data_IF_439284614534
#
_entry.id   IF_439284614534
#
_cell.length_a   1.000
_cell.length_b   1.000
_cell.length_c   1.000
_cell.angle_alpha   90.00
_cell.angle_beta   90.00
_cell.angle_gamma   90.00
#
_symmetry.space_group_name_H-M   'P 1'
#
loop_
_entity.id
_entity.type
_entity.pdbx_description
1 polymer ?
#
# COMPACT_ATOMS: atom_id res chain seq x y z
N UNK A 1 15.08 -35.99 -70.96
CA UNK A 1 15.35 -37.30 -70.61
C UNK A 1 16.59 -37.74 -69.52
N UNK A 2 16.29 -38.71 -68.81
CA UNK A 2 17.58 -39.24 -68.41
C UNK A 2 17.75 -39.13 -66.75
N UNK A 3 18.30 -39.79 -65.90
CA UNK A 3 17.76 -41.13 -65.49
C UNK A 3 17.78 -40.93 -63.88
N UNK A 4 16.65 -41.79 -63.41
CA UNK A 4 16.41 -42.13 -61.78
C UNK A 4 17.78 -42.98 -61.48
N UNK A 5 18.84 -42.83 -60.34
CA UNK A 5 19.45 -44.08 -59.91
C UNK A 5 19.11 -44.27 -58.11
N UNK A 6 19.05 -45.88 -58.17
CA UNK A 6 18.10 -46.18 -57.11
C UNK A 6 19.28 -46.62 -56.08
N UNK A 7 19.23 -46.86 -54.75
CA UNK A 7 19.07 -47.83 -53.85
C UNK A 7 20.31 -47.81 -52.58
N UNK A 8 20.13 -47.75 -51.50
CA UNK A 8 20.92 -48.70 -50.52
C UNK A 8 21.75 -48.34 -49.73
N UNK A 9 22.13 -48.27 -48.49
CA UNK A 9 23.12 -48.50 -47.60
C UNK A 9 22.86 -47.86 -46.29
N UNK A 10 23.05 -48.31 -45.32
CA UNK A 10 22.85 -48.24 -44.19
C UNK A 10 24.10 -47.58 -43.58
N UNK A 11 24.73 -47.20 -42.71
CA UNK A 11 25.34 -46.95 -41.46
C UNK A 11 25.19 -45.67 -40.35
N UNK A 12 25.12 -46.44 -39.07
CA UNK A 12 24.78 -45.09 -37.92
C UNK A 12 25.86 -44.68 -37.53
N UNK A 13 25.82 -43.79 -38.17
CA UNK A 13 26.24 -42.44 -36.53
C UNK A 13 25.92 -41.63 -35.74
N UNK A 14 24.98 -42.06 -34.61
CA UNK A 14 25.34 -41.27 -33.81
C UNK A 14 25.94 -39.78 -33.65
N UNK A 15 25.97 -39.05 -33.91
CA UNK A 15 25.82 -37.37 -32.93
C UNK A 15 24.59 -36.87 -32.88
N UNK A 16 24.55 -37.02 -31.55
CA UNK A 16 23.31 -35.85 -30.89
C UNK A 16 24.24 -34.71 -30.60
N UNK A 17 24.10 -33.39 -31.74
CA UNK A 17 24.46 -32.11 -31.11
C UNK A 17 23.23 -31.67 -30.42
N UNK A 18 23.71 -31.77 -28.85
CA UNK A 18 22.57 -31.26 -27.61
C UNK A 18 23.07 -30.08 -28.29
N UNK A 19 22.44 -29.55 -28.58
CA UNK A 19 22.12 -27.74 -29.06
C UNK A 19 21.90 -27.50 -26.95
N UNK A 20 22.66 -27.11 -26.45
CA UNK A 20 22.60 -26.72 -24.98
C UNK A 20 21.59 -25.37 -25.23
N UNK A 21 19.96 -25.62 -24.68
CA UNK A 21 19.50 -24.53 -24.60
C UNK A 21 20.03 -23.61 -23.39
N UNK A 22 20.76 -22.64 -23.49
CA UNK A 22 20.67 -21.90 -22.32
C UNK A 22 19.27 -21.06 -21.54
N UNK A 23 19.07 -21.94 -20.54
CA UNK A 23 17.73 -21.57 -20.10
C UNK A 23 18.31 -20.00 -19.28
N UNK A 24 18.27 -18.90 -19.88
CA UNK A 24 18.37 -17.70 -19.08
C UNK A 24 17.20 -17.51 -18.21
N UNK A 25 17.54 -17.29 -17.09
CA UNK A 25 16.70 -17.21 -15.98
C UNK A 25 16.29 -15.57 -15.72
N UNK A 26 15.08 -15.07 -16.31
CA UNK A 26 14.32 -14.08 -16.88
C UNK A 26 14.56 -13.95 -15.35
N UNK A 27 15.32 -12.80 -14.65
CA UNK A 27 14.47 -12.34 -13.38
C UNK A 27 13.46 -11.37 -13.87
N UNK A 28 12.67 -11.57 -13.05
CA UNK A 28 11.32 -10.37 -13.50
C UNK A 28 11.39 -9.15 -13.09
N UNK A 29 11.39 -8.10 -13.52
CA UNK A 29 11.98 -6.71 -12.64
C UNK A 29 11.11 -6.92 -11.66
N UNK A 30 12.04 -6.29 -10.18
CA UNK A 30 11.48 -6.01 -9.23
C UNK A 30 10.17 -4.85 -9.52
N UNK A 31 9.29 -5.35 -9.32
CA UNK A 31 8.21 -4.16 -9.16
C UNK A 31 8.53 -2.73 -8.67
N UNK A 32 9.07 -1.60 -9.02
CA UNK A 32 9.11 -0.74 -7.85
C UNK A 32 8.08 -0.48 -7.24
N UNK A 33 7.89 -0.96 -5.98
CA UNK A 33 6.78 -0.61 -4.99
C UNK A 33 6.46 0.35 -5.05
N UNK A 34 5.15 1.18 -4.62
CA UNK A 34 4.76 2.19 -4.25
C UNK A 34 4.94 1.90 -2.32
N UNK A 35 6.26 2.30 -1.85
CA UNK A 35 5.87 2.68 -0.26
C UNK A 35 6.43 3.81 0.27
N UNK A 36 6.19 4.74 -0.35
CA UNK A 36 6.09 6.43 0.46
C UNK A 36 4.95 6.36 1.55
N UNK A 37 3.42 5.37 1.52
CA UNK A 37 2.39 5.92 2.06
C UNK A 37 2.54 4.53 2.97
N UNK A 38 3.02 3.49 3.06
CA UNK A 38 3.00 2.41 3.55
C UNK A 38 3.41 2.82 5.38
N UNK A 39 2.93 1.86 6.14
CA UNK A 39 3.52 2.04 7.60
C UNK A 39 3.01 2.99 8.17
N UNK A 40 3.50 3.50 9.55
CA UNK A 40 2.98 3.70 10.69
C UNK A 40 3.06 5.44 10.41
N UNK A 41 2.27 6.47 10.68
CA UNK A 41 2.15 7.38 10.72
C UNK A 41 1.60 8.30 11.74
N UNK A 42 2.06 9.12 12.70
CA UNK A 42 1.98 10.15 13.80
C UNK A 42 1.39 11.46 13.53
N UNK A 43 0.16 11.54 13.72
CA UNK A 43 -0.62 12.63 13.65
C UNK A 43 0.13 14.07 13.91
N UNK A 44 -0.38 15.13 13.23
CA UNK A 44 0.80 16.54 13.73
C UNK A 44 0.77 16.80 15.14
N UNK A 45 -0.55 16.22 16.26
CA UNK A 45 -0.24 17.02 17.32
C UNK A 45 0.06 15.43 18.56
N UNK A 46 0.41 14.55 17.74
CA UNK A 46 0.84 13.30 18.71
C UNK A 46 -0.11 12.40 19.24
N UNK A 47 -1.17 12.82 19.03
CA UNK A 47 -2.60 11.77 19.68
C UNK A 47 -3.01 10.54 19.41
N UNK A 48 -2.25 10.28 17.66
CA UNK A 48 -2.58 8.92 17.10
C UNK A 48 -1.57 8.43 16.74
N UNK A 49 -1.36 7.14 15.69
CA UNK A 49 -0.58 6.71 15.02
C UNK A 49 -1.45 5.76 14.23
N UNK A 50 -1.80 5.83 12.53
CA UNK A 50 -1.95 5.14 11.77
C UNK A 50 -1.16 4.26 11.17
N UNK A 51 -2.08 3.18 11.14
CA UNK A 51 -0.81 2.18 10.39
C UNK A 51 -1.80 2.56 8.88
N UNK A 52 -0.84 2.58 7.76
CA UNK A 52 -1.76 2.36 6.29
C UNK A 52 -0.93 0.68 5.76
N UNK A 53 -1.68 0.07 5.43
CA UNK A 53 -1.63 -1.04 4.60
C UNK A 53 -2.63 -2.15 3.67
N UNK A 54 -2.18 -2.58 2.53
CA UNK A 54 -2.80 -3.07 1.66
C UNK A 54 -4.07 -3.71 2.11
N UNK A 55 -4.94 -3.64 1.25
CA UNK A 55 -6.64 -4.24 1.89
C UNK A 55 -7.20 -4.84 0.54
N UNK A 56 -6.78 -5.58 0.04
CA UNK A 56 -6.68 -6.24 -1.24
C UNK A 56 -6.17 -5.65 -2.32
N UNK A 57 -7.10 -4.80 -3.04
CA UNK A 57 -6.29 -3.81 -4.37
C UNK A 57 -6.29 -2.17 -4.04
N UNK A 58 -7.08 -2.24 -2.60
CA UNK A 58 -6.65 -0.56 -1.96
C UNK A 58 -5.62 -0.68 -1.06
N UNK A 59 -6.02 0.80 -0.42
CA UNK A 59 -5.36 0.48 0.60
C UNK A 59 -6.14 0.80 1.32
N UNK A 60 -5.76 0.86 2.81
CA UNK A 60 -6.50 1.03 4.25
C UNK A 60 -5.82 1.65 5.39
N UNK A 61 -6.64 2.25 6.32
CA UNK A 61 -5.61 2.54 7.49
C UNK A 61 -6.22 2.27 9.05
N UNK A 62 -5.79 2.01 9.59
CA UNK A 62 -6.40 1.81 11.04
C UNK A 62 -5.53 2.99 12.28
N UNK A 63 -6.11 2.89 13.24
CA UNK A 63 -5.76 3.89 14.19
C UNK A 63 -5.29 2.75 15.46
N UNK A 64 -3.74 2.41 15.41
CA UNK A 64 -3.30 1.58 16.18
C UNK A 64 -2.44 1.84 16.93
N UNK A 65 -2.13 3.40 17.26
CA UNK A 65 -1.75 4.05 18.49
C UNK A 65 -2.46 5.52 19.33
N UNK A 66 -2.74 6.11 20.18
CA UNK A 66 -3.39 6.59 20.91
C UNK A 66 -2.38 7.14 21.88
N UNK A 67 -2.58 8.31 22.47
CA UNK A 67 -1.73 8.96 23.86
C UNK A 67 -3.43 9.80 24.45
N UNK A 68 -3.49 8.93 25.28
CA UNK A 68 -4.67 8.98 26.64
C UNK A 68 -4.23 8.79 27.92
N UNK A 69 -4.48 9.51 28.86
CA UNK A 69 -4.16 9.26 30.39
C UNK A 69 -5.42 7.91 30.83
N UNK A 70 -6.68 7.83 30.99
CA UNK A 70 -7.35 7.30 31.98
C UNK A 70 -8.19 6.06 31.00
N UNK A 71 -8.86 6.20 30.16
CA UNK A 71 -9.64 5.13 29.18
C UNK A 71 -8.85 5.05 28.34
N UNK A 72 -9.31 4.05 27.18
CA UNK A 72 -9.19 4.09 25.75
C UNK A 72 -9.93 4.76 24.94
N UNK A 73 -10.22 5.53 24.41
CA UNK A 73 -11.16 6.54 23.43
C UNK A 73 -11.58 5.51 23.14
N UNK A 74 -13.08 6.39 22.68
CA UNK A 74 -14.35 5.50 22.25
C UNK A 74 -14.92 6.00 21.49
N UNK A 75 -15.15 5.90 19.90
CA UNK A 75 -15.87 6.54 18.79
C UNK A 75 -17.05 6.83 19.40
N UNK A 76 -17.90 7.85 18.31
CA UNK A 76 -19.82 7.82 18.77
C UNK A 76 -20.50 6.66 18.98
N UNK A 77 -20.03 5.29 18.45
CA UNK A 77 -20.89 4.32 18.70
C UNK A 77 -20.61 3.25 19.95
N UNK A 78 -19.77 4.15 21.00
CA UNK A 78 -19.20 3.44 22.13
C UNK A 78 -17.64 2.27 21.95
N UNK A 79 -17.71 2.12 20.85
CA UNK A 79 -16.69 1.36 20.49
C UNK A 79 -15.15 1.76 20.75
N UNK A 80 -14.31 1.26 21.15
CA UNK A 80 -12.82 1.32 21.39
C UNK A 80 -12.50 1.63 19.90
N UNK A 81 -11.61 2.89 19.93
CA UNK A 81 -10.96 3.44 18.56
C UNK A 81 -9.79 2.89 18.64
N UNK A 82 -8.94 2.23 19.47
CA UNK A 82 -7.87 1.07 19.33
C UNK A 82 -8.38 0.24 17.90
N UNK A 83 -7.46 -0.17 17.01
CA UNK A 83 -7.90 -0.67 16.11
C UNK A 83 -8.77 -0.23 14.98
N UNK A 84 -9.29 1.03 15.16
CA UNK A 84 -10.45 1.54 14.40
C UNK A 84 -10.38 1.66 12.74
N UNK A 85 -10.92 0.63 11.96
CA UNK A 85 -10.56 1.21 10.45
C UNK A 85 -11.49 2.77 10.06
N UNK A 86 -10.68 3.80 9.70
CA UNK A 86 -10.51 4.91 9.52
C UNK A 86 -10.33 5.39 8.29
N UNK A 87 -9.24 5.29 7.58
CA UNK A 87 -8.96 5.10 6.11
C UNK A 87 -9.36 4.12 4.90
N UNK A 88 -10.44 4.24 4.00
CA UNK A 88 -10.89 2.98 3.40
C UNK A 88 -10.80 3.67 1.98
N UNK A 89 -10.54 2.29 1.36
CA UNK A 89 -11.05 2.07 -0.19
C UNK A 89 -9.72 3.06 -0.33
N UNK A 90 -8.75 3.45 0.01
CA UNK A 90 -7.79 3.98 -1.76
C UNK A 90 -7.12 3.42 -2.05
N UNK A 91 -7.50 4.24 -3.43
CA UNK A 91 -6.85 3.39 -5.14
C UNK A 91 -6.29 4.36 -5.40
N UNK A 92 -5.04 3.88 -6.13
CA UNK A 92 -4.20 5.29 -6.65
C UNK A 92 -5.18 6.15 -7.71
N UNK A 93 -4.47 7.26 -7.70
CA UNK A 93 -5.15 8.71 -8.57
C UNK A 93 -4.86 8.45 -9.85
N UNK A 94 -5.56 8.46 -10.97
CA UNK A 94 -5.46 8.04 -12.37
C UNK A 94 -4.54 9.42 -12.89
N UNK A 95 -5.00 10.32 -12.48
CA UNK A 95 -4.06 11.50 -13.24
C UNK A 95 -2.46 11.52 -11.79
N UNK A 96 -2.71 11.42 -11.21
CA UNK A 96 -1.50 11.40 -10.00
C UNK A 96 -0.89 10.45 -9.86
N UNK A 97 -0.27 9.73 -10.04
CA UNK A 97 0.27 8.55 -9.48
C UNK A 97 0.94 8.33 -8.25
N UNK A 98 1.30 9.30 -7.59
CA UNK A 98 1.80 9.22 -6.25
C UNK A 98 0.66 9.62 -5.47
N UNK A 99 -0.15 9.71 -5.58
CA UNK A 99 -1.88 10.06 -5.12
C UNK A 99 -2.51 8.69 -4.57
N UNK A 100 -3.32 8.59 -3.53
CA UNK A 100 -4.34 7.78 -3.68
C UNK A 100 -5.93 8.54 -3.12
N UNK A 101 -6.63 8.16 -2.99
CA UNK A 101 -7.85 8.88 -3.25
C UNK A 101 -9.38 7.71 -2.65
N UNK A 102 -9.75 7.66 -1.67
CA UNK A 102 -10.23 7.15 -0.79
C UNK A 102 -11.41 7.76 0.00
N UNK A 103 -11.61 7.52 1.23
CA UNK A 103 -12.39 8.09 2.41
C UNK A 103 -11.22 7.68 4.13
N UNK A 104 -12.41 9.33 4.71
CA UNK A 104 -11.53 9.19 6.24
C UNK A 104 -12.74 8.93 6.65
N UNK A 105 -12.94 7.67 8.21
CA UNK A 105 -14.09 8.00 8.96
C UNK A 105 -13.59 9.48 10.20
N UNK A 106 -14.47 9.84 10.49
CA UNK A 106 -14.42 10.70 11.82
C UNK A 106 -15.22 9.81 12.72
N UNK A 107 -14.39 9.33 13.84
CA UNK A 107 -14.72 8.21 14.86
C UNK A 107 -15.77 9.39 15.83
N UNK A 108 -16.07 10.60 16.11
CA UNK A 108 -16.46 11.57 17.20
C UNK A 108 -18.00 11.80 16.14
N UNK A 109 -17.93 11.81 15.03
CA UNK A 109 -18.70 12.21 14.36
C UNK A 109 -20.13 11.09 13.81
N UNK A 110 -19.47 9.97 13.25
CA UNK A 110 -19.25 8.58 12.78
C UNK A 110 -19.60 9.14 10.93
N UNK A 111 -18.85 10.64 10.41
CA UNK A 111 -18.89 11.11 9.13
C UNK A 111 -17.91 10.34 8.53
N UNK A 112 -18.54 10.10 7.26
CA UNK A 112 -17.31 9.64 6.34
C UNK A 112 -17.18 11.16 5.22
N UNK A 113 -15.84 11.50 5.04
CA UNK A 113 -15.28 12.48 4.32
C UNK A 113 -14.06 11.93 2.82
N UNK A 114 -14.49 12.36 1.63
CA UNK A 114 -13.50 12.29 0.51
C UNK A 114 -12.35 12.23 1.48
N UNK A 115 -11.35 11.90 0.62
CA UNK A 115 -9.82 12.27 1.65
C UNK A 115 -8.94 11.80 -0.08
N UNK A 116 -7.97 12.29 0.44
CA UNK A 116 -6.80 11.73 -0.59
C UNK A 116 -5.15 11.46 0.20
N UNK A 117 -4.42 10.51 0.18
CA UNK A 117 -3.37 10.81 0.80
C UNK A 117 -2.14 10.63 -0.16
N UNK A 118 -1.05 11.46 0.15
CA UNK A 118 0.28 11.26 -0.48
C UNK A 118 1.46 11.68 -0.01
N UNK A 119 2.83 11.27 0.22
CA UNK A 119 4.08 11.59 0.62
C UNK A 119 4.53 12.63 -0.07
N UNK A 120 5.54 13.88 0.80
CA UNK A 120 5.92 14.85 0.34
C UNK A 120 7.26 14.35 0.21
N UNK A 121 7.90 15.38 -0.61
CA UNK A 121 9.30 15.41 -0.87
C UNK A 121 10.18 15.19 0.88
N UNK A 122 9.71 16.02 1.62
CA UNK A 122 10.56 15.58 2.87
C UNK A 122 9.68 14.29 3.78
N UNK A 123 9.01 13.37 3.32
CA UNK A 123 8.86 12.07 3.74
C UNK A 123 8.15 11.87 4.71
N UNK A 124 6.72 13.22 4.50
CA UNK A 124 5.37 13.39 5.35
C UNK A 124 4.45 12.52 4.70
N UNK A 125 3.76 12.26 5.60
CA UNK A 125 2.46 11.80 4.91
C UNK A 125 1.47 12.94 4.87
N UNK A 126 0.77 13.63 4.00
CA UNK A 126 -0.41 14.56 3.78
C UNK A 126 -1.66 13.73 3.53
N UNK A 127 -2.89 13.97 4.44
CA UNK A 127 -4.21 13.64 4.40
C UNK A 127 -4.84 14.63 4.41
N UNK A 128 -5.88 15.02 2.70
CA UNK A 128 -6.50 16.15 3.16
C UNK A 128 -7.47 15.08 2.81
N UNK A 129 -8.69 16.12 3.79
CA UNK A 129 -10.33 15.38 4.03
C UNK A 129 -10.99 16.95 3.34
N UNK A 130 -11.61 16.61 2.49
CA UNK A 130 -12.97 17.49 2.28
C UNK A 130 -14.28 16.93 2.24
N UNK A 131 -15.40 17.79 1.68
CA UNK A 131 -16.72 17.62 1.52
C UNK A 131 -17.03 17.79 -0.16
N UNK A 132 -17.30 16.94 -1.13
CA UNK A 132 -17.22 16.85 -2.46
C UNK A 132 -15.87 17.94 -3.27
N UNK A 133 -16.15 18.81 -3.26
CA UNK A 133 -14.60 19.11 -4.12
C UNK A 133 -13.04 19.40 -3.14
N UNK A 134 -12.26 18.80 -3.73
CA UNK A 134 -11.14 18.66 -2.59
C UNK A 134 -10.54 20.12 -2.56
N UNK A 135 -11.01 21.58 -3.39
CA UNK A 135 -10.43 23.02 -3.23
C UNK A 135 -11.12 23.19 -1.59
N UNK A 136 -12.16 22.64 -1.11
CA UNK A 136 -12.93 22.98 -0.35
C UNK A 136 -13.00 21.61 1.24
N UNK A 137 -11.47 21.74 1.22
CA UNK A 137 -11.03 20.71 2.62
C UNK A 137 -9.70 21.04 3.49
N UNK A 138 -9.25 20.45 4.35
CA UNK A 138 -8.17 20.45 5.35
C UNK A 138 -7.40 19.46 5.13
N UNK A 139 -5.83 19.97 4.87
CA UNK A 139 -4.79 19.14 4.71
C UNK A 139 -4.18 18.99 6.33
N UNK A 140 -3.93 18.14 6.69
CA UNK A 140 -2.99 17.14 8.05
C UNK A 140 -1.62 16.82 6.88
N UNK A 141 -0.65 16.92 8.06
CA UNK A 141 0.52 16.44 8.11
C UNK A 141 1.24 15.18 8.68
N UNK A 142 1.17 14.27 8.59
CA UNK A 142 1.90 12.74 9.38
C UNK A 142 3.32 12.84 9.68
N UNK A 143 3.82 12.28 10.59
CA UNK A 143 5.35 12.21 10.46
C UNK A 143 5.62 10.69 10.77
N UNK A 144 6.19 10.16 9.66
CA UNK A 144 6.86 8.30 10.23
C UNK A 144 6.87 8.34 11.52
N UNK A 145 6.01 7.41 12.33
CA UNK A 145 6.12 7.12 13.62
C UNK A 145 7.33 5.61 13.65
N UNK A 146 8.60 6.03 14.74
CA UNK A 146 9.29 5.24 14.71
C UNK A 146 9.35 4.77 16.66
N UNK A 147 8.53 4.96 17.34
CA UNK A 147 8.07 4.65 18.52
C UNK A 147 7.10 3.03 18.97
N UNK A 148 6.79 2.93 20.01
CA UNK A 148 6.47 1.52 20.64
C UNK A 148 4.93 1.93 20.84
N UNK A 149 3.83 0.88 20.18
CA UNK A 149 2.92 0.97 20.44
C UNK A 149 2.55 -0.32 21.45
N UNK A 150 2.08 0.16 22.75
CA UNK A 150 1.51 -1.11 23.92
C UNK A 150 0.58 -1.48 23.61
N UNK A 151 -0.03 -2.33 24.45
CA UNK A 151 -0.97 -2.75 24.82
C UNK A 151 -2.40 -1.78 24.52
N UNK A 152 -3.26 -2.12 24.32
CA UNK A 152 -4.55 -1.06 23.88
C UNK A 152 -4.70 0.31 22.90
N UNK A 153 -3.10 0.01 22.21
CA UNK A 153 -2.84 1.00 21.27
C UNK A 153 -2.31 2.27 22.05
N UNK A 154 -1.58 2.12 23.46
CA UNK A 154 -1.07 3.01 23.70
C UNK A 154 0.11 3.47 23.28
N UNK A 155 0.22 4.85 22.98
CA UNK A 155 1.46 5.10 22.60
C UNK A 155 2.17 5.30 24.00
N UNK A 156 3.97 4.88 23.84
CA UNK A 156 4.85 5.17 24.39
C UNK A 156 5.99 5.74 24.10
N UNK A 157 6.13 6.50 24.39
CA UNK A 157 7.57 7.73 23.98
C UNK A 157 9.04 6.80 23.33
#
# INVERSE_FOLDING_TARGET
MHTAQKATGVSLLLSALIAGVAVHAQVPPASTLPPAVLGQWVTKNHKGVFEIAPCGTHLCGTLVGLDYSDSVPRDRTGRPECGLPMLRDFARDPEQADRWNGSILDPNTNHVYQARIWVNQAGQLKLRGYLGIPLFGQTQTWLPYGGHIGPNCRMTP
#
